data_IF_289863385717
#
_entry.id   IF_289863385717
#
_cell.length_a   1.000
_cell.length_b   1.000
_cell.length_c   1.000
_cell.angle_alpha   90.00
_cell.angle_beta   90.00
_cell.angle_gamma   90.00
#
_symmetry.space_group_name_H-M   'P 1'
#
loop_
_entity.id
_entity.type
_entity.pdbx_description
1 polymer ?
#
# COMPACT_ATOMS: atom_id res chain seq x y z
N UNK A 1 -3.16 -9.27 3.16
CA UNK A 1 -2.49 -10.38 3.94
C UNK A 1 -3.10 -11.03 5.24
N UNK A 2 -3.61 -12.22 5.64
CA UNK A 2 -3.65 -12.36 6.77
C UNK A 2 -2.79 -12.44 8.03
N UNK A 3 -1.80 -11.71 7.83
CA UNK A 3 -1.05 -11.45 9.16
C UNK A 3 -1.51 -10.27 9.78
N UNK A 4 -1.49 -9.47 8.22
CA UNK A 4 -2.13 -8.09 8.76
C UNK A 4 -3.94 -7.89 9.00
N UNK A 5 -4.69 -8.80 8.25
CA UNK A 5 -5.86 -8.80 9.11
C UNK A 5 -5.95 -9.31 10.52
N UNK A 6 -5.27 -10.35 10.92
CA UNK A 6 -5.18 -10.60 11.96
C UNK A 6 -4.80 -9.55 12.95
N UNK A 7 -3.47 -8.89 13.08
CA UNK A 7 -3.37 -8.20 13.68
C UNK A 7 -3.82 -6.29 13.56
N UNK A 8 -4.38 -5.85 12.79
CA UNK A 8 -5.38 -5.23 12.93
C UNK A 8 -6.62 -5.04 13.41
N UNK A 9 -7.44 -6.67 13.38
CA UNK A 9 -8.36 -7.12 14.33
C UNK A 9 -8.29 -7.05 15.76
N UNK A 10 -6.74 -7.46 16.26
CA UNK A 10 -6.66 -7.46 17.40
C UNK A 10 -6.19 -5.82 17.98
N UNK A 11 -5.47 -5.20 17.36
CA UNK A 11 -5.13 -3.76 17.95
C UNK A 11 -6.11 -2.76 17.39
N UNK A 12 -7.31 -2.50 17.09
CA UNK A 12 -8.00 -1.95 16.44
C UNK A 12 -9.54 -2.63 16.62
N UNK A 13 -10.62 -1.54 16.93
CA UNK A 13 -12.30 -1.96 16.73
C UNK A 13 -13.04 -1.76 15.82
N UNK A 14 -11.93 -1.89 14.34
CA UNK A 14 -12.61 -1.81 12.96
C UNK A 14 -12.87 -3.49 12.89
N UNK A 15 -13.70 -3.54 11.68
CA UNK A 15 -14.41 -4.61 11.66
C UNK A 15 -13.28 -4.94 10.17
N UNK A 16 -13.52 -6.50 10.67
CA UNK A 16 -12.02 -7.51 9.82
C UNK A 16 -13.27 -8.28 8.79
N UNK A 17 -12.79 -8.44 7.55
CA UNK A 17 -13.65 -9.88 6.85
C UNK A 17 -13.25 -11.11 7.48
N UNK A 18 -13.88 -12.22 7.31
CA UNK A 18 -13.83 -13.30 8.47
C UNK A 18 -13.92 -14.59 7.34
N UNK A 19 -13.22 -15.89 8.04
CA UNK A 19 -13.58 -17.03 6.85
C UNK A 19 -14.85 -17.51 7.19
N UNK A 20 -14.85 -18.95 6.79
CA UNK A 20 -16.24 -19.98 7.54
C UNK A 20 -15.71 -20.27 8.57
N UNK A 21 -14.96 -20.07 9.21
CA UNK A 21 -14.51 -20.67 10.79
C UNK A 21 -14.89 -18.95 11.47
N UNK A 22 -15.18 -18.12 10.95
CA UNK A 22 -15.07 -17.07 11.65
C UNK A 22 -13.60 -16.23 12.17
N UNK A 23 -12.68 -16.65 11.25
CA UNK A 23 -11.07 -16.19 11.94
C UNK A 23 -11.00 -14.80 11.01
N UNK A 24 -10.19 -14.40 11.16
CA UNK A 24 -9.56 -13.06 10.27
C UNK A 24 -9.10 -13.53 9.02
N UNK A 25 -9.54 -12.75 7.61
CA UNK A 25 -9.15 -13.21 6.88
C UNK A 25 -9.51 -11.80 5.48
N UNK A 26 -8.58 -12.00 4.82
CA UNK A 26 -8.44 -11.31 3.44
C UNK A 26 -8.80 -11.83 2.51
N UNK A 27 -9.60 -11.00 1.12
CA UNK A 27 -10.10 -11.49 -0.55
C UNK A 27 -9.11 -10.65 -1.48
N UNK A 28 -9.11 -11.81 -2.74
CA UNK A 28 -8.46 -11.20 -3.60
C UNK A 28 -9.70 -11.09 -4.94
N UNK A 29 -9.36 -10.06 -5.12
CA UNK A 29 -10.86 -9.47 -6.15
C UNK A 29 -9.58 -9.02 -7.50
N UNK A 30 -10.37 -9.39 -8.54
CA UNK A 30 -10.23 -8.49 -10.07
C UNK A 30 -10.64 -7.51 -9.84
N UNK A 31 -10.16 -6.52 -10.82
CA UNK A 31 -11.27 -5.53 -10.95
C UNK A 31 -12.38 -5.46 -11.78
N UNK A 32 -12.51 -6.46 -12.53
CA UNK A 32 -13.53 -6.77 -12.86
C UNK A 32 -14.66 -7.82 -12.47
N UNK A 33 -14.51 -7.80 -11.57
CA UNK A 33 -15.34 -8.51 -10.39
C UNK A 33 -16.66 -8.11 -9.92
N UNK A 34 -17.91 -8.18 -9.24
CA UNK A 34 -18.81 -7.55 -9.31
C UNK A 34 -18.89 -6.99 -7.69
N UNK A 35 -17.98 -7.93 -7.07
CA UNK A 35 -17.84 -7.46 -5.44
C UNK A 35 -16.81 -6.39 -5.20
N UNK A 36 -16.10 -5.96 -6.55
CA UNK A 36 -14.80 -4.88 -6.12
C UNK A 36 -15.47 -4.02 -5.13
N UNK A 37 -16.77 -3.34 -5.87
CA UNK A 37 -17.61 -2.07 -5.00
C UNK A 37 -18.08 -2.19 -3.79
N UNK A 38 -17.72 -3.58 -3.20
CA UNK A 38 -17.98 -4.41 -1.89
C UNK A 38 -16.93 -4.02 -0.32
N UNK A 39 -15.86 -3.55 -0.92
CA UNK A 39 -14.85 -3.60 -0.07
C UNK A 39 -14.25 -1.85 -0.86
N UNK A 40 -13.97 -0.91 0.58
CA UNK A 40 -14.03 0.26 1.20
C UNK A 40 -12.61 0.59 0.74
N UNK A 41 -11.76 -0.57 0.43
CA UNK A 41 -10.19 -0.42 0.03
C UNK A 41 -9.55 -1.63 -0.77
N UNK A 42 -8.20 -1.72 -1.56
CA UNK A 42 -7.74 -2.37 -2.33
C UNK A 42 -6.18 -2.29 -2.03
N UNK A 43 -5.97 -3.14 -2.02
CA UNK A 43 -4.20 -3.02 -1.64
C UNK A 43 -3.17 -4.22 -3.03
N UNK A 44 -2.65 -3.12 -3.66
CA UNK A 44 -1.73 -3.67 -5.10
C UNK A 44 0.04 -3.57 -4.74
N UNK A 45 0.38 -4.62 -4.69
CA UNK A 45 1.74 -4.91 -4.87
C UNK A 45 2.42 -5.15 -6.16
N UNK A 46 4.04 -5.03 -5.91
CA UNK A 46 4.34 -5.11 -7.39
C UNK A 46 3.82 -4.44 -8.55
N UNK A 47 3.29 -2.99 -8.19
CA UNK A 47 2.58 -2.13 -9.64
C UNK A 47 3.36 -1.93 -10.31
N UNK A 48 4.90 -2.04 -10.14
CA UNK A 48 5.92 -1.30 -11.32
C UNK A 48 5.99 -2.21 -12.55
N UNK A 49 4.86 -3.40 -12.76
CA UNK A 49 4.65 -4.01 -13.58
C UNK A 49 3.29 -3.99 -14.15
N UNK A 50 1.86 -3.33 -13.55
CA UNK A 50 1.01 -2.92 -14.11
C UNK A 50 0.74 -3.30 -15.35
N UNK A 51 -0.68 -3.56 -15.83
CA UNK A 51 -1.15 -2.93 -16.99
C UNK A 51 -2.22 -3.16 -16.75
N UNK A 52 -3.50 -2.10 -17.14
CA UNK A 52 -4.96 -1.78 -17.19
C UNK A 52 -5.41 -2.05 -18.47
N UNK A 53 -6.10 -3.53 -18.87
CA UNK A 53 -7.00 -3.10 -19.80
C UNK A 53 -8.30 -1.85 -19.91
N UNK A 54 -9.02 -1.78 -20.88
CA UNK A 54 -9.52 -1.02 -20.84
C UNK A 54 -10.89 -0.87 -19.67
N UNK A 55 -11.24 -2.13 -19.97
CA UNK A 55 -12.69 -2.41 -18.45
C UNK A 55 -12.06 -2.64 -17.49
N UNK A 56 -10.56 -3.22 -16.80
CA UNK A 56 -10.00 -2.73 -15.66
C UNK A 56 -9.58 -1.29 -15.35
N UNK A 57 -9.44 -0.14 -16.12
CA UNK A 57 -9.23 0.98 -16.00
C UNK A 57 -10.45 1.86 -16.17
N UNK A 58 -11.40 1.28 -16.95
CA UNK A 58 -12.82 2.09 -16.24
C UNK A 58 -13.11 1.80 -14.50
N UNK A 59 -13.34 0.37 -14.75
CA UNK A 59 -13.76 -0.05 -13.43
C UNK A 59 -12.93 0.69 -11.85
N UNK A 60 -11.99 0.75 -12.02
CA UNK A 60 -10.95 1.11 -10.83
C UNK A 60 -11.39 2.60 -10.89
N UNK A 61 -11.37 3.24 -11.83
CA UNK A 61 -11.55 4.62 -11.75
C UNK A 61 -13.00 5.09 -11.02
N UNK A 62 -14.31 4.20 -11.60
CA UNK A 62 -15.62 4.07 -11.14
C UNK A 62 -15.44 3.52 -9.59
N UNK A 63 -14.40 2.90 -9.16
CA UNK A 63 -14.85 2.37 -7.71
C UNK A 63 -14.29 3.70 -7.31
N UNK A 64 -12.76 4.55 -7.05
CA UNK A 64 -11.90 5.55 -7.14
C UNK A 64 -13.36 6.59 -6.09
N UNK A 65 -13.96 6.82 -7.50
CA UNK A 65 -14.87 8.25 -7.70
C UNK A 65 -15.89 7.83 -6.94
N UNK A 66 -16.28 6.64 -6.41
CA UNK A 66 -17.48 6.18 -5.34
C UNK A 66 -16.90 6.08 -4.17
N UNK A 67 -15.86 6.37 -3.73
CA UNK A 67 -15.48 6.50 -2.42
C UNK A 67 -14.26 4.97 -1.99
N UNK A 68 -13.71 4.28 -2.98
CA UNK A 68 -12.85 3.89 -2.79
C UNK A 68 -11.18 3.80 -2.54
N UNK A 69 -10.40 3.26 -1.95
CA UNK A 69 -9.63 3.89 -1.64
C UNK A 69 -8.43 2.52 -2.46
N UNK A 70 -7.21 3.19 -3.02
CA UNK A 70 -6.08 1.92 -3.46
C UNK A 70 -4.92 2.46 -2.47
N UNK A 71 -4.32 1.62 -2.15
CA UNK A 71 -3.16 1.36 -1.87
C UNK A 71 -1.90 0.70 -2.41
N UNK A 72 -0.94 1.16 -3.25
CA UNK A 72 -0.19 0.79 -3.74
C UNK A 72 1.05 0.52 -3.14
N UNK A 73 1.81 -0.89 -2.98
CA UNK A 73 3.04 -0.91 -2.47
C UNK A 73 3.94 -2.05 -3.76
N UNK A 74 5.39 -1.52 -3.16
CA UNK A 74 6.31 -2.53 -3.45
C UNK A 74 7.07 -2.41 -4.75
N UNK A 75 7.21 -1.64 -5.15
CA UNK A 75 7.90 -0.93 -6.92
C UNK A 75 8.56 -0.12 -6.26
N UNK A 76 10.13 -0.42 -7.00
CA UNK A 76 11.35 -0.44 -6.88
C UNK A 76 12.30 0.53 -8.09
N UNK A 77 12.36 1.89 -7.95
CA UNK A 77 13.38 2.87 -8.96
C UNK A 77 12.46 3.43 -9.94
N UNK A 78 13.00 4.39 -10.85
CA UNK A 78 12.74 5.13 -11.63
C UNK A 78 11.29 4.59 -12.48
N UNK A 79 11.91 2.79 -13.34
CA UNK A 79 11.52 2.42 -14.43
C UNK A 79 9.87 2.01 -13.72
N UNK A 80 9.72 1.35 -12.54
CA UNK A 80 8.52 0.86 -11.96
C UNK A 80 7.55 2.41 -11.83
N UNK A 81 8.22 3.15 -11.46
CA UNK A 81 7.64 4.74 -10.82
C UNK A 81 6.89 5.06 -12.21
N UNK A 82 7.75 5.38 -13.38
CA UNK A 82 7.57 5.79 -14.60
C UNK A 82 5.96 4.48 -15.14
N UNK A 83 6.41 3.51 -14.90
CA UNK A 83 5.39 2.38 -15.83
C UNK A 83 3.99 2.69 -14.87
N UNK A 84 4.42 2.41 -13.60
CA UNK A 84 2.39 3.08 -12.64
C UNK A 84 2.05 4.51 -12.60
N UNK A 85 2.71 4.99 -12.83
CA UNK A 85 2.54 6.70 -12.95
C UNK A 85 1.93 6.54 -14.61
N UNK A 86 2.48 6.39 -15.52
CA UNK A 86 1.78 5.59 -16.97
C UNK A 86 0.44 4.90 -17.12
N UNK A 87 -0.14 3.92 -16.17
CA UNK A 87 -1.35 2.76 -15.79
C UNK A 87 -2.11 3.91 -15.04
N UNK A 88 -1.75 4.49 -14.25
CA UNK A 88 -2.68 5.41 -13.16
C UNK A 88 -3.17 6.47 -13.89
N UNK A 89 -2.36 7.11 -14.60
CA UNK A 89 -2.55 8.31 -15.52
C UNK A 89 -3.63 7.89 -16.85
N UNK A 90 -4.05 6.98 -16.90
CA UNK A 90 -4.79 6.32 -17.96
C UNK A 90 -6.60 6.64 -17.35
N UNK A 91 -6.32 5.80 -15.97
CA UNK A 91 -7.78 5.79 -15.18
C UNK A 91 -8.39 7.64 -14.45
N UNK A 92 -6.88 7.97 -14.05
CA UNK A 92 -6.73 9.10 -13.49
C UNK A 92 -6.20 10.14 -13.94
N UNK A 93 -6.17 11.01 -14.97
CA UNK A 93 -5.32 11.86 -16.05
C UNK A 93 -5.04 12.61 -14.90
N UNK A 94 -3.58 13.25 -15.00
CA UNK A 94 -2.76 13.95 -14.42
C UNK A 94 -3.01 15.48 -14.66
N UNK A 95 -3.63 15.57 -15.71
CA UNK A 95 -3.95 17.16 -15.48
C UNK A 95 -5.14 17.33 -14.60
N UNK A 96 -6.30 16.77 -13.95
CA UNK A 96 -7.37 16.99 -13.23
C UNK A 96 -7.13 16.30 -11.72
N UNK A 97 -6.02 15.11 -11.80
CA UNK A 97 -5.42 14.09 -10.29
C UNK A 97 -4.36 13.78 -10.84
N UNK A 98 -3.82 15.58 -10.08
CA UNK A 98 -1.81 15.40 -10.30
C UNK A 98 -1.19 14.09 -8.91
N UNK A 99 -0.32 13.40 -8.81
CA UNK A 99 0.53 12.67 -8.34
C UNK A 99 1.34 14.02 -7.45
N UNK A 100 0.43 14.11 -5.87
CA UNK A 100 1.64 14.71 -5.09
C UNK A 100 2.22 13.75 -3.79
N UNK A 101 3.39 14.50 -3.57
CA UNK A 101 4.12 14.14 -1.82
C UNK A 101 3.85 14.36 -0.88
N UNK A 102 3.60 13.15 0.18
CA UNK A 102 2.97 13.10 1.42
C UNK A 102 3.21 13.59 2.76
N UNK A 103 3.65 14.28 2.66
CA UNK A 103 4.80 14.77 4.06
C UNK A 103 4.53 14.18 5.14
N UNK A 104 5.62 13.98 6.01
CA UNK A 104 5.53 13.04 7.48
C UNK A 104 4.61 13.77 8.62
N UNK A 105 4.17 15.23 7.99
CA UNK A 105 3.46 16.01 9.04
C UNK A 105 1.77 15.48 8.22
N UNK A 106 1.62 14.73 7.27
CA UNK A 106 0.51 14.95 7.28
C UNK A 106 -0.55 13.45 8.32
N UNK A 107 -1.82 13.66 8.60
CA UNK A 107 -2.32 13.23 9.55
C UNK A 107 -2.45 12.18 9.37
N UNK A 108 -2.48 11.77 8.12
CA UNK A 108 -2.05 10.02 7.55
C UNK A 108 -1.01 9.21 8.36
N UNK A 109 -0.25 9.31 8.69
CA UNK A 109 1.19 9.32 9.27
C UNK A 109 0.89 9.70 10.68
N UNK A 110 -0.15 10.01 11.84
CA UNK A 110 -0.43 10.44 12.71
C UNK A 110 -1.71 10.30 13.49
N UNK A 111 -2.43 9.22 12.99
CA UNK A 111 -3.38 8.12 13.42
C UNK A 111 -3.70 7.50 15.00
N UNK A 112 -3.45 6.58 14.54
CA UNK A 112 -3.34 5.50 16.11
C UNK A 112 -1.48 5.55 16.52
N UNK A 113 -0.71 5.46 15.46
CA UNK A 113 0.95 5.63 16.25
C UNK A 113 1.11 6.96 15.09
N UNK A 114 2.51 7.26 15.89
CA UNK A 114 2.97 8.81 15.76
C UNK A 114 4.39 7.92 14.73
N UNK A 115 3.79 8.10 13.32
CA UNK A 115 5.03 7.56 12.06
C UNK A 115 6.15 8.83 11.86
N UNK A 116 6.96 8.43 12.44
CA UNK A 116 7.96 9.92 12.40
C UNK A 116 9.50 9.54 11.10
N UNK A 117 8.88 8.13 10.33
CA UNK A 117 9.91 8.23 9.44
C UNK A 117 9.11 6.89 8.59
N UNK A 118 8.94 6.72 7.36
CA UNK A 118 7.92 5.37 6.37
C UNK A 118 9.34 4.99 6.26
N UNK A 119 9.39 3.43 6.65
CA UNK A 119 10.32 2.67 6.83
C UNK A 119 11.17 2.26 5.39
N UNK A 120 11.98 2.08 4.99
CA UNK A 120 12.78 1.50 3.78
C UNK A 120 12.78 -0.18 4.00
N UNK A 121 11.61 -0.75 3.52
CA UNK A 121 11.45 -2.54 3.84
C UNK A 121 11.70 -3.06 2.50
N UNK A 122 12.99 -4.03 2.46
CA UNK A 122 13.26 -4.80 1.81
C UNK A 122 12.76 -5.85 1.43
N UNK A 123 12.39 -6.48 0.19
CA UNK A 123 12.00 -7.71 0.24
C UNK A 123 12.85 -9.05 1.49
N UNK A 124 12.36 -9.96 1.97
CA UNK A 124 13.52 -11.06 2.89
C UNK A 124 14.50 -11.47 1.66
N UNK A 125 14.08 -11.73 0.52
CA UNK A 125 15.06 -12.20 -0.54
C UNK A 125 16.42 -11.46 -0.51
N UNK A 126 15.60 -10.01 -0.86
CA UNK A 126 17.34 -9.30 -1.18
C UNK A 126 17.69 -9.05 0.75
N UNK A 127 17.16 -9.07 1.54
CA UNK A 127 17.41 -8.89 2.83
C UNK A 127 19.14 -9.57 3.13
N UNK A 128 17.88 -11.20 2.70
CA UNK A 128 19.05 -12.42 3.03
C UNK A 128 20.08 -12.04 1.79
N UNK A 129 19.82 -11.83 0.93
CA UNK A 129 20.90 -11.53 -0.09
C UNK A 129 22.44 -10.98 0.26
N UNK A 130 22.05 -9.66 0.92
CA UNK A 130 22.46 -8.53 0.92
C UNK A 130 22.94 -8.83 3.16
N UNK A 131 22.14 -9.53 3.44
CA UNK A 131 23.04 -9.87 5.11
C UNK A 131 22.51 -8.26 5.35
N UNK A 132 21.37 -7.78 5.33
CA UNK A 132 21.12 -6.61 5.60
C UNK A 132 21.38 -5.24 5.90
N UNK A 133 22.57 -5.35 4.63
CA UNK A 133 23.62 -4.32 4.86
C UNK A 133 23.05 -2.97 3.73
N UNK A 134 22.05 -3.37 3.30
CA UNK A 134 21.13 -1.93 2.46
C UNK A 134 20.11 -2.63 2.51
N UNK A 135 18.76 -1.41 2.37
CA UNK A 135 17.31 -1.71 2.34
C UNK A 135 17.13 -1.40 1.01
N UNK A 136 17.86 -0.70 0.25
CA UNK A 136 17.58 -0.42 -1.19
C UNK A 136 17.45 -1.37 -2.40
N UNK A 137 16.64 -1.75 -3.06
CA UNK A 137 16.28 -2.97 -3.89
C UNK A 137 17.92 -2.26 -5.56
N UNK A 138 17.20 -1.08 -5.37
CA UNK A 138 17.63 -0.90 -7.04
C UNK A 138 19.07 -0.07 -6.74
N UNK A 139 19.65 -0.04 -5.63
CA UNK A 139 21.49 0.55 -5.39
C UNK A 139 20.74 2.14 -5.15
N UNK A 140 21.21 3.00 -6.05
CA UNK A 140 21.32 4.64 -5.81
C UNK A 140 19.94 4.93 -6.53
N UNK A 141 18.97 4.47 -7.15
CA UNK A 141 17.90 4.59 -8.56
C UNK A 141 16.67 4.54 -7.47
N UNK A 142 16.63 3.75 -5.98
CA UNK A 142 15.80 3.89 -5.01
C UNK A 142 16.09 3.64 -4.30
N UNK A 143 17.22 4.75 -3.43
CA UNK A 143 17.63 4.86 -2.15
C UNK A 143 16.70 5.82 -1.11
N UNK A 144 15.86 6.36 -1.64
CA UNK A 144 14.94 7.33 -0.90
C UNK A 144 13.25 6.97 -1.04
N UNK A 145 12.73 6.62 0.22
CA UNK A 145 11.56 6.35 0.00
C UNK A 145 10.59 7.37 -0.64
N UNK A 146 9.52 7.01 -0.93
CA UNK A 146 8.35 8.51 -1.13
C UNK A 146 7.30 7.78 -0.91
N UNK A 147 5.91 8.47 0.28
CA UNK A 147 4.88 8.61 -0.26
C UNK A 147 4.41 9.59 -0.58
N UNK A 148 3.33 9.10 -1.50
CA UNK A 148 2.42 9.90 -2.86
C UNK A 148 1.22 9.70 -2.92
N UNK A 149 0.42 10.49 -3.19
CA UNK A 149 -1.13 10.42 -3.24
C UNK A 149 -1.34 10.72 -4.04
N UNK A 150 -2.89 11.01 -4.65
CA UNK A 150 -3.78 11.37 -5.41
C UNK A 150 -4.80 11.82 -4.50
N UNK A 151 -5.30 13.16 -4.87
CA UNK A 151 -6.78 13.80 -4.43
C UNK A 151 -8.00 13.35 -4.80
N UNK A 152 -8.95 13.50 -4.53
CA UNK A 152 -10.30 14.06 -5.74
C UNK A 152 -10.72 15.49 -5.23
N UNK A 153 -11.89 15.90 -5.61
CA UNK A 153 -11.90 17.56 -6.06
C UNK A 153 -12.73 18.20 -4.90
N UNK A 154 -12.79 17.26 -3.91
CA UNK A 154 -13.08 17.50 -2.15
C UNK A 154 -11.97 16.81 -1.35
N UNK A 155 -11.14 16.97 -1.70
CA UNK A 155 -9.74 16.49 -1.19
C UNK A 155 -9.52 15.19 -0.19
N UNK A 156 -9.86 14.44 -0.65
CA UNK A 156 -10.07 12.77 -0.28
C UNK A 156 -9.06 12.21 -1.20
N UNK A 157 -8.29 11.56 -0.28
CA UNK A 157 -7.11 11.03 -0.52
C UNK A 157 -7.69 9.31 -1.06
N UNK A 158 -7.36 9.58 -2.88
CA UNK A 158 -8.00 8.00 -3.60
C UNK A 158 -7.16 7.01 -3.68
N UNK A 159 -5.58 7.42 -4.09
CA UNK A 159 -4.76 6.68 -4.14
C UNK A 159 -3.37 6.79 -3.60
N UNK A 160 -2.93 5.59 -2.60
CA UNK A 160 -1.90 6.37 -1.86
C UNK A 160 -0.66 5.28 -2.20
N UNK A 161 1.02 5.87 -2.15
CA UNK A 161 1.66 5.25 -2.91
C UNK A 161 3.25 4.92 -2.38
N UNK A 162 3.08 3.92 -1.67
CA UNK A 162 4.78 3.55 -1.33
C UNK A 162 5.34 3.41 -2.24
N UNK A 163 6.03 3.97 -2.45
CA UNK A 163 7.51 3.68 -3.31
C UNK A 163 9.12 3.73 -3.07
N UNK A 164 9.73 2.54 -3.61
CA UNK A 164 11.06 2.02 -3.17
C UNK A 164 11.18 1.90 -1.54
N UNK A 165 9.89 1.03 -1.67
CA UNK A 165 9.71 0.18 -0.22
C UNK A 165 9.10 -0.74 -0.64
N UNK A 166 9.24 -1.76 0.50
CA UNK A 166 8.23 -3.17 0.43
C UNK A 166 7.20 -3.20 1.83
N UNK A 167 6.42 -2.79 2.21
CA UNK A 167 5.69 -2.46 3.49
C UNK A 167 5.31 -3.55 3.42
N UNK A 168 4.19 -4.25 2.76
CA UNK A 168 3.56 -5.51 3.15
C UNK A 168 4.38 -6.77 3.65
N UNK A 169 5.49 -6.75 2.97
CA UNK A 169 7.05 -7.56 3.38
C UNK A 169 7.24 -7.73 5.15
N UNK A 170 7.03 -6.76 5.63
CA UNK A 170 7.28 -6.45 6.99
C UNK A 170 5.72 -6.93 7.93
N UNK A 171 5.09 -7.58 7.22
CA UNK A 171 3.93 -8.55 7.95
C UNK A 171 3.74 -10.07 7.60
N UNK A 172 3.81 -9.91 5.98
CA UNK A 172 3.73 -11.01 5.16
C UNK A 172 5.42 -12.38 5.90
N UNK A 173 5.86 -11.38 6.11
CA UNK A 173 7.58 -11.95 6.37
C UNK A 173 7.91 -12.38 7.91
N UNK A 174 6.84 -12.18 8.51
CA UNK A 174 7.28 -11.88 9.88
C UNK A 174 8.06 -12.94 10.77
N UNK A 175 7.67 -14.11 10.47
CA UNK A 175 8.07 -15.64 11.12
C UNK A 175 9.67 -15.94 10.25
N UNK A 176 9.63 -15.73 9.18
CA UNK A 176 10.83 -16.14 8.56
C UNK A 176 12.06 -15.54 9.11
N UNK A 177 12.58 -14.40 9.65
CA UNK A 177 13.46 -14.20 10.12
C UNK A 177 13.30 -13.18 10.96
N UNK A 178 14.10 -13.16 12.59
CA UNK A 178 14.35 -12.83 13.41
C UNK A 178 14.59 -11.53 13.79
N UNK A 179 15.58 -11.45 12.79
CA UNK A 179 16.22 -9.69 12.79
C UNK A 179 15.40 -9.16 11.62
N UNK A 180 14.92 -9.74 10.62
CA UNK A 180 13.85 -9.05 9.81
C UNK A 180 12.67 -8.56 10.98
N UNK A 181 12.45 -9.46 11.25
CA UNK A 181 11.06 -9.45 12.23
C UNK A 181 11.30 -7.62 13.11
N UNK A 182 12.69 -7.78 13.54
CA UNK A 182 12.56 -6.96 14.50
C UNK A 182 13.19 -5.28 14.30
N UNK A 183 13.51 -5.90 12.78
CA UNK A 183 13.89 -4.32 11.84
C UNK A 183 12.70 -3.42 11.26
N UNK A 184 11.78 -4.39 10.86
CA UNK A 184 10.64 -4.18 9.99
C UNK A 184 9.56 -4.44 10.44
N UNK A 185 9.19 -5.27 10.83
CA UNK A 185 7.52 -6.16 11.10
C UNK A 185 6.72 -5.04 11.85
N UNK A 186 7.53 -4.72 13.19
CA UNK A 186 6.79 -3.69 14.21
C UNK A 186 6.69 -2.39 13.51
N UNK A 187 7.48 -1.11 12.68
CA UNK A 187 6.77 -0.18 12.63
C UNK A 187 5.89 -0.64 10.90
N UNK A 188 6.05 -1.85 10.23
CA UNK A 188 5.08 -2.43 9.16
C UNK A 188 4.04 -1.84 9.27
N UNK A 189 3.95 -2.45 10.81
CA UNK A 189 2.10 -2.64 10.95
C UNK A 189 1.46 -1.36 11.52
N UNK A 190 2.69 -0.86 12.21
CA UNK A 190 2.32 0.69 12.40
C UNK A 190 1.57 1.62 11.45
N UNK A 191 2.74 1.70 10.30
CA UNK A 191 2.10 2.40 9.47
C UNK A 191 1.04 1.84 8.41
N UNK A 192 1.00 0.28 8.19
CA UNK A 192 -0.57 -0.05 7.67
C UNK A 192 -1.91 -0.03 8.36
N UNK A 193 -1.80 -0.04 9.67
CA UNK A 193 -2.58 0.09 10.02
C UNK A 193 -2.84 1.46 10.24
N UNK A 194 -1.87 2.44 10.40
CA UNK A 194 -2.68 4.21 9.97
C UNK A 194 -3.50 4.21 8.76
N UNK A 195 -3.01 3.80 7.55
CA UNK A 195 -3.15 4.05 6.47
C UNK A 195 -4.97 3.03 6.03
N UNK A 196 -4.91 1.84 6.79
CA UNK A 196 -6.17 1.54 6.85
C UNK A 196 -7.44 2.09 7.36
N UNK A 197 -6.92 2.72 8.30
CA UNK A 197 -7.61 3.18 9.35
C UNK A 197 -8.08 4.75 8.69
N UNK A 198 -7.30 5.32 8.10
CA UNK A 198 -7.20 6.58 7.12
C UNK A 198 -8.37 6.47 6.13
N UNK A 199 -8.22 5.26 5.29
CA UNK A 199 -9.02 5.09 4.20
C UNK A 199 -10.37 4.74 5.01
N UNK A 200 -10.26 4.36 6.03
CA UNK A 200 -12.16 3.77 6.26
C UNK A 200 -12.42 4.77 7.47
N UNK A 201 -11.80 6.23 7.31
CA UNK A 201 -12.56 6.99 7.93
C UNK A 201 -12.51 8.61 7.43
N UNK A 202 -12.06 8.23 6.52
CA UNK A 202 -11.97 9.96 5.43
C UNK A 202 -12.08 9.27 4.15
#
# INVERSE_FOLDING_TARGET
DINFTIRFSELTTAPVGLDRRNEPDHIVVRLTDPELFTYPFLFMSDVGTAWFGPDEADRLGAYLRKGGFLWVDDFWGPFAWEQWASEIGKILPPGQYPIVDIPLSDPIHHGMFDITEVPQIPSIQHFRRVGGRTTSERGSQSADVHVRGIYDEAGRLMVLMTHNTDIADGWEREGEDYEFFYRYSVTSYAVGINFILHAMTH
#
